data_IF_314586321304
#
_entry.id   IF_314586321304
#
_cell.length_a   1.000
_cell.length_b   1.000
_cell.length_c   1.000
_cell.angle_alpha   90.00
_cell.angle_beta   90.00
_cell.angle_gamma   90.00
#
_symmetry.space_group_name_H-M   'P 1'
#
loop_
_entity.id
_entity.type
_entity.pdbx_description
1 polymer ?
#
# COMPACT_ATOMS: atom_id res chain seq x y z
N UNK A 1 -9.36 0.21 -15.38
CA UNK A 1 -10.80 0.63 -14.38
C UNK A 1 -10.97 1.93 -14.71
N UNK A 2 -11.71 2.70 -14.33
CA UNK A 2 -12.11 4.23 -13.97
C UNK A 2 -11.94 4.70 -12.15
N UNK A 3 -10.67 5.18 -11.66
CA UNK A 3 -10.59 5.34 -10.71
C UNK A 3 -11.07 7.28 -10.42
N UNK A 4 -11.60 7.26 -9.24
CA UNK A 4 -12.29 8.61 -9.00
C UNK A 4 -11.47 9.07 -7.64
N UNK A 5 -11.18 10.12 -7.61
CA UNK A 5 -10.73 10.71 -6.48
C UNK A 5 -11.20 11.20 -5.45
N UNK A 6 -11.16 11.09 -4.02
CA UNK A 6 -11.84 11.34 -3.44
C UNK A 6 -11.72 12.83 -2.53
N UNK A 7 -10.66 13.24 -2.93
CA UNK A 7 -10.48 14.92 -3.27
C UNK A 7 -10.43 15.77 -4.05
N UNK A 8 -10.79 16.64 -4.65
CA UNK A 8 -10.38 17.32 -5.73
C UNK A 8 -9.11 17.91 -5.96
N UNK A 9 -8.88 17.97 -4.97
CA UNK A 9 -7.39 18.69 -4.61
C UNK A 9 -5.97 17.84 -4.38
N UNK A 10 -5.19 18.49 -5.00
CA UNK A 10 -3.94 17.37 -4.68
C UNK A 10 -3.09 17.45 -3.61
N UNK A 11 -3.39 19.08 -3.22
CA UNK A 11 -2.83 18.51 -1.38
C UNK A 11 -2.97 17.84 -0.74
N UNK A 12 -4.13 17.56 -0.71
CA UNK A 12 -4.94 16.45 0.46
C UNK A 12 -3.85 14.83 0.26
N UNK A 13 -3.89 14.19 -1.35
CA UNK A 13 -2.67 13.35 -1.29
C UNK A 13 -1.53 13.59 -1.23
N UNK A 14 -1.07 14.52 -0.25
CA UNK A 14 0.51 15.29 -0.05
C UNK A 14 0.69 15.42 1.26
N UNK A 15 -0.37 15.63 2.36
CA UNK A 15 -0.69 15.50 3.86
C UNK A 15 0.12 14.30 4.56
N UNK A 16 0.79 14.66 5.58
CA UNK A 16 0.86 13.58 6.59
C UNK A 16 0.13 13.33 7.75
N UNK A 17 0.11 12.37 7.72
CA UNK A 17 -0.83 11.43 8.76
C UNK A 17 -0.27 10.97 9.64
N UNK A 18 -1.20 10.39 10.43
CA UNK A 18 -0.14 9.25 11.68
C UNK A 18 -0.03 8.21 11.02
N UNK A 19 -0.65 7.81 10.81
CA UNK A 19 -0.09 6.21 9.96
C UNK A 19 1.19 6.61 8.59
N UNK A 20 1.39 7.48 8.12
CA UNK A 20 2.17 7.91 6.80
C UNK A 20 3.66 8.82 7.44
N UNK A 21 3.62 9.42 9.17
CA UNK A 21 4.18 9.69 9.51
C UNK A 21 5.72 10.44 9.15
N UNK A 22 6.02 11.17 7.68
CA UNK A 22 6.54 11.10 7.18
C UNK A 22 7.85 11.69 7.52
N UNK A 23 7.34 12.80 8.84
CA UNK A 23 8.78 13.82 9.03
C UNK A 23 9.64 13.13 9.85
N UNK A 24 9.02 11.39 10.19
CA UNK A 24 9.85 10.97 10.94
C UNK A 24 11.65 10.65 10.55
N UNK A 25 12.35 10.81 11.27
CA UNK A 25 13.72 11.04 10.48
C UNK A 25 14.30 9.42 9.91
N UNK A 26 13.72 8.39 10.54
CA UNK A 26 13.95 6.94 9.64
C UNK A 26 13.05 7.25 8.20
N UNK A 27 12.52 7.90 7.96
CA UNK A 27 11.71 7.76 6.81
C UNK A 27 12.41 8.80 5.94
N UNK A 28 12.46 10.01 6.28
CA UNK A 28 13.56 11.18 5.54
C UNK A 28 15.03 10.72 5.48
N UNK A 29 15.68 9.64 5.97
CA UNK A 29 16.57 9.03 5.62
C UNK A 29 16.47 8.11 4.82
N UNK A 30 15.23 7.30 4.50
CA UNK A 30 15.34 5.98 3.10
C UNK A 30 14.88 7.45 2.19
N UNK A 31 13.94 8.72 2.05
CA UNK A 31 13.29 9.18 1.25
C UNK A 31 14.90 9.94 0.61
N UNK A 32 15.91 10.17 1.56
CA UNK A 32 17.10 11.09 0.79
C UNK A 32 18.15 9.83 0.12
N UNK A 33 18.36 8.56 0.52
CA UNK A 33 18.47 7.63 -0.19
C UNK A 33 18.16 7.60 -1.60
N UNK A 34 16.61 7.25 -1.53
CA UNK A 34 15.89 7.29 -2.83
C UNK A 34 16.38 8.22 -3.43
N UNK A 35 16.39 9.42 -3.13
CA UNK A 35 16.77 10.65 -3.89
C UNK A 35 18.22 10.62 -4.32
N UNK A 36 18.90 10.79 -3.67
CA UNK A 36 20.67 10.16 -4.06
C UNK A 36 20.48 9.61 -5.33
N UNK A 37 19.92 8.36 -5.37
CA UNK A 37 19.52 7.41 -6.60
C UNK A 37 19.25 7.59 -7.75
N UNK A 38 18.31 8.66 -7.43
CA UNK A 38 17.03 8.76 -8.94
C UNK A 38 17.80 10.21 -9.46
N UNK A 39 17.23 10.06 -10.90
CA UNK A 39 17.24 11.49 -11.20
C UNK A 39 15.93 12.00 -11.86
N UNK A 40 14.37 11.15 -11.82
CA UNK A 40 13.18 11.93 -12.06
C UNK A 40 12.37 11.42 -11.09
N UNK A 41 10.94 12.06 -11.12
CA UNK A 41 9.91 11.78 -9.92
C UNK A 41 9.95 9.89 -10.57
N UNK A 42 9.44 9.68 -11.80
CA UNK A 42 9.07 7.90 -11.92
C UNK A 42 10.38 7.51 -11.51
N UNK A 43 11.56 7.17 -11.64
CA UNK A 43 12.53 6.54 -10.76
C UNK A 43 12.43 6.43 -9.44
N UNK A 44 12.25 7.80 -8.95
CA UNK A 44 12.00 8.11 -7.60
C UNK A 44 10.22 7.07 -6.74
N UNK A 45 9.58 6.90 -7.87
CA UNK A 45 8.16 6.29 -7.38
C UNK A 45 8.72 5.00 -7.56
N UNK A 46 9.39 4.49 -8.77
CA UNK A 46 9.72 3.30 -9.21
C UNK A 46 10.71 2.56 -7.86
N UNK A 47 11.65 3.43 -7.28
CA UNK A 47 12.44 2.35 -6.46
C UNK A 47 12.00 2.67 -5.08
N UNK A 48 10.79 3.93 -4.46
CA UNK A 48 10.16 3.67 -3.53
C UNK A 48 9.22 2.45 -3.75
N UNK A 49 8.63 2.23 -4.43
CA UNK A 49 7.67 1.17 -5.05
C UNK A 49 8.57 -0.34 -4.69
N UNK A 50 9.56 -0.50 -5.47
CA UNK A 50 10.52 -1.54 -5.34
C UNK A 50 10.91 -2.16 -3.90
N UNK A 51 11.61 -0.99 -3.28
CA UNK A 51 12.09 -0.94 -2.39
C UNK A 51 10.60 -1.80 -1.01
N UNK A 52 9.42 -0.91 -0.84
CA UNK A 52 8.72 -1.70 0.08
C UNK A 52 7.94 -2.89 -0.55
N UNK A 53 8.29 -3.17 -2.24
CA UNK A 53 7.46 -4.81 -2.40
C UNK A 53 8.63 -5.58 -2.01
N UNK A 54 10.09 -5.39 -2.16
CA UNK A 54 10.97 -6.49 -2.44
C UNK A 54 11.67 -6.45 -0.65
N UNK A 55 11.70 -5.42 -0.01
CA UNK A 55 12.20 -5.03 1.14
C UNK A 55 11.88 -5.24 2.56
N UNK A 56 11.01 -5.24 2.01
CA UNK A 56 9.98 -4.99 3.59
C UNK A 56 8.89 -6.38 3.58
N UNK A 57 8.90 -7.19 4.42
CA UNK A 57 8.23 -8.55 4.35
C UNK A 57 6.94 -8.18 4.69
N UNK A 58 6.13 -9.15 3.94
CA UNK A 58 4.61 -9.55 4.27
C UNK A 58 4.88 -10.33 5.45
N UNK A 59 4.37 -9.53 6.78
CA UNK A 59 4.13 -10.36 8.01
C UNK A 59 3.74 -11.53 8.14
N UNK A 60 2.55 -11.55 7.48
CA UNK A 60 1.93 -13.66 6.97
C UNK A 60 2.37 -14.28 6.31
N UNK A 61 3.57 -13.61 5.44
CA UNK A 61 4.27 -14.45 4.71
C UNK A 61 5.67 -15.08 5.51
N UNK A 62 6.14 -14.46 6.11
CA UNK A 62 6.82 -15.11 7.47
C UNK A 62 6.72 -15.48 8.83
N UNK A 63 5.26 -15.24 8.19
CA UNK A 63 4.57 -15.76 9.96
C UNK A 63 5.05 -14.94 11.33
N UNK A 64 5.09 -13.92 10.93
CA UNK A 64 5.24 -13.15 12.33
C UNK A 64 4.53 -12.06 12.57
N UNK A 65 4.28 -12.77 14.27
CA UNK A 65 3.55 -11.61 15.13
C UNK A 65 3.39 -9.84 15.51
N UNK A 66 4.20 -9.44 14.78
CA UNK A 66 4.65 -8.00 14.91
C UNK A 66 3.91 -7.02 14.14
N UNK A 67 2.81 -6.59 14.89
CA UNK A 67 1.64 -5.61 13.69
C UNK A 67 2.35 -4.30 13.94
N UNK A 68 2.75 -3.73 12.70
CA UNK A 68 2.90 -2.46 12.55
C UNK A 68 1.74 -1.20 11.76
N UNK A 69 1.77 -0.12 12.10
CA UNK A 69 0.67 0.64 11.55
C UNK A 69 1.19 2.20 10.96
N UNK A 70 2.27 2.46 11.91
CA UNK A 70 3.01 3.95 11.31
C UNK A 70 4.20 3.32 10.05
N UNK A 71 4.24 3.98 9.06
CA UNK A 71 5.08 3.95 8.04
C UNK A 71 6.75 3.91 8.94
N UNK A 72 6.69 4.64 9.81
CA UNK A 72 8.03 4.40 10.54
C UNK A 72 8.45 3.32 11.14
N UNK A 73 7.41 2.97 11.95
CA UNK A 73 7.14 1.87 11.93
C UNK A 73 7.40 0.16 11.33
N UNK A 74 6.97 0.22 9.86
CA UNK A 74 6.66 -0.39 9.35
C UNK A 74 8.84 -0.79 8.46
N UNK A 75 9.21 0.29 8.72
CA UNK A 75 10.38 0.41 8.05
C UNK A 75 11.62 0.42 9.27
N UNK A 76 11.37 0.31 10.25
CA UNK A 76 12.00 -0.06 11.34
C UNK A 76 11.89 -1.55 11.53
N UNK A 77 11.14 -2.06 11.55
CA UNK A 77 10.69 -3.48 11.88
C UNK A 77 10.87 -4.06 10.58
N UNK A 78 10.89 -3.93 9.27
CA UNK A 78 11.02 -4.19 8.25
C UNK A 78 10.04 -5.29 7.45
N UNK A 79 9.16 -5.04 8.31
CA UNK A 79 7.75 -5.95 7.87
C UNK A 79 6.52 -5.33 8.00
N UNK A 80 5.24 -5.62 7.60
CA UNK A 80 4.03 -5.54 7.46
C UNK A 80 3.02 -5.63 6.82
N UNK A 81 1.79 -5.81 6.99
CA UNK A 81 0.73 -6.37 5.79
C UNK A 81 0.21 -5.70 4.65
N UNK A 82 -0.71 -5.72 3.94
CA UNK A 82 -0.75 -4.95 2.83
C UNK A 82 -1.32 -3.56 3.31
N UNK A 83 -1.75 -3.17 4.65
CA UNK A 83 -2.44 -2.41 4.82
C UNK A 83 -0.89 -1.64 5.60
N UNK A 84 -0.10 -1.61 6.30
CA UNK A 84 1.06 -1.26 6.68
C UNK A 84 1.79 -1.00 5.56
N UNK A 85 2.03 -1.48 4.61
CA UNK A 85 2.88 -1.40 3.75
C UNK A 85 2.62 -0.54 2.71
N UNK A 86 0.88 -0.01 2.30
CA UNK A 86 0.46 0.82 1.82
C UNK A 86 0.80 2.26 2.55
N UNK A 87 1.15 2.50 3.81
CA UNK A 87 1.46 3.82 4.77
C UNK A 87 2.77 3.99 4.24
N UNK A 88 3.64 2.83 4.56
CA UNK A 88 5.01 3.58 3.96
C UNK A 88 5.27 3.75 2.56
N UNK A 89 4.73 3.34 1.82
CA UNK A 89 4.69 3.48 0.32
C UNK A 89 4.21 4.80 0.44
N UNK A 90 3.40 5.10 0.72
CA UNK A 90 2.67 6.82 0.80
C UNK A 90 3.46 7.71 1.33
N UNK A 91 3.90 7.04 2.32
CA UNK A 91 5.09 8.28 3.53
C UNK A 91 6.51 8.64 2.52
N UNK A 92 6.89 7.36 1.80
CA UNK A 92 8.19 7.95 0.88
C UNK A 92 7.55 8.66 -0.38
N UNK A 93 6.75 8.50 -0.53
CA UNK A 93 5.93 8.96 -2.09
C UNK A 93 5.89 10.95 -1.63
N UNK A 94 5.28 11.12 -0.98
CA UNK A 94 4.19 12.11 0.19
C UNK A 94 5.44 12.81 0.32
N UNK A 95 6.57 12.50 1.11
CA UNK A 95 8.13 13.07 1.52
C UNK A 95 8.18 13.75 0.42
N UNK A 96 8.44 13.28 -0.79
CA UNK A 96 8.89 13.83 -2.13
C UNK A 96 7.99 14.67 -2.78
N UNK A 97 7.25 14.85 -2.65
CA UNK A 97 6.04 15.75 -2.83
C UNK A 97 5.60 15.22 -3.95
N UNK A 98 4.81 14.06 -4.58
CA UNK A 98 4.37 12.70 -4.97
C UNK A 98 2.86 12.67 -4.39
N UNK A 99 1.70 13.57 -5.22
CA UNK A 99 0.85 13.19 -4.76
C UNK A 99 0.33 11.32 -5.05
N UNK A 100 0.19 10.36 -3.30
CA UNK A 100 0.08 9.51 -3.22
C UNK A 100 -1.04 9.06 -2.65
N UNK A 101 -2.35 8.07 -3.03
CA UNK A 101 -3.87 7.83 -1.84
C UNK A 101 -3.85 6.95 -1.95
N UNK A 102 -4.59 5.89 -1.24
CA UNK A 102 -4.59 4.88 -0.97
C UNK A 102 -6.22 3.75 -1.40
N UNK A 103 -6.04 2.86 -2.00
CA UNK A 103 -6.87 2.22 -2.75
C UNK A 103 -7.09 0.30 -2.55
N UNK A 104 -8.04 0.07 -2.70
CA UNK A 104 -8.68 -1.24 -2.13
C UNK A 104 -9.74 -2.23 -2.62
N UNK A 105 -9.33 -3.25 -2.38
CA UNK A 105 -9.97 -4.54 -3.72
C UNK A 105 -10.60 -5.12 -2.05
N UNK A 106 -11.30 -6.10 -2.31
CA UNK A 106 -12.34 -6.57 -1.47
C UNK A 106 -11.83 -8.28 -2.57
N UNK A 107 -11.20 -9.13 -1.79
CA UNK A 107 -10.78 -10.47 -2.22
C UNK A 107 -10.97 -11.62 -1.40
N UNK A 108 -11.19 -12.91 -1.92
CA UNK A 108 -11.27 -13.96 -1.37
C UNK A 108 -9.70 -14.64 0.01
N UNK A 109 -10.37 -15.00 0.76
CA UNK A 109 -8.79 -15.57 1.71
C UNK A 109 -8.32 -16.01 1.18
N UNK A 110 -8.62 -17.42 0.24
CA UNK A 110 -8.11 -18.05 -0.44
C UNK A 110 -9.26 -18.36 -1.70
N UNK A 111 -8.84 -19.71 -2.26
CA UNK A 111 -9.37 -20.56 -3.50
C UNK A 111 -11.04 -19.84 -4.04
N UNK A 112 -11.97 -19.93 -2.67
CA UNK A 112 -12.92 -20.01 -2.76
C UNK A 112 -13.78 -19.15 -2.03
N UNK A 113 -15.25 -18.41 -2.02
CA UNK A 113 -16.24 -17.71 -1.85
C UNK A 113 -16.11 -17.89 0.06
N UNK A 114 -16.03 -19.56 0.25
CA UNK A 114 -16.28 -19.84 1.81
C UNK A 114 -15.21 -20.05 2.29
N UNK A 115 -13.76 -19.22 2.14
CA UNK A 115 -12.84 -19.35 2.77
C UNK A 115 -12.87 -17.46 3.03
N UNK A 116 -14.28 -17.40 3.15
CA UNK A 116 -14.35 -15.63 3.75
C UNK A 116 -13.42 -14.42 2.64
N UNK A 117 -13.67 -12.99 3.05
CA UNK A 117 -13.16 -12.21 2.26
C UNK A 117 -12.60 -11.48 2.97
N UNK A 118 -11.35 -10.19 2.52
CA UNK A 118 -10.86 -9.72 3.66
C UNK A 118 -10.59 -8.19 2.04
N UNK A 119 -10.52 -7.34 3.09
CA UNK A 119 -10.22 -6.06 1.91
C UNK A 119 -8.49 -6.09 1.70
N UNK A 120 -7.71 -5.55 0.60
CA UNK A 120 -6.56 -5.68 0.21
C UNK A 120 -6.00 -4.31 0.01
N UNK A 121 -5.48 -3.35 0.50
CA UNK A 121 -5.04 -1.94 0.12
C UNK A 121 -3.61 -2.08 -0.74
N UNK A 122 -3.82 -1.00 -1.45
CA UNK A 122 -3.00 -0.73 -2.75
C UNK A 122 -2.73 0.94 -2.30
N UNK A 123 -1.64 1.42 -3.31
CA UNK A 123 -1.80 2.76 -3.68
C UNK A 123 -1.85 3.27 -4.85
N UNK A 124 -2.41 4.41 -5.12
CA UNK A 124 -2.30 5.13 -6.44
C UNK A 124 -1.48 6.24 -6.52
N UNK A 125 -0.69 7.07 -7.38
CA UNK A 125 0.13 7.78 -7.80
C UNK A 125 -0.02 8.48 -8.25
N UNK A 126 0.18 10.52 -8.71
CA UNK A 126 0.17 10.68 -9.78
C UNK A 126 1.21 11.44 -9.75
N UNK A 127 1.84 11.81 -11.34
CA UNK A 127 2.71 12.58 -11.84
C UNK A 127 2.28 13.44 -12.90
N UNK A 128 2.61 14.90 -13.06
CA UNK A 128 1.65 15.48 -13.97
C UNK A 128 2.68 14.63 -15.56
N UNK A 129 3.93 14.37 -15.40
CA UNK A 129 4.99 13.60 -16.48
C UNK A 129 3.93 12.17 -17.36
N UNK A 130 3.23 11.96 -16.58
CA UNK A 130 2.29 10.60 -16.80
C UNK A 130 0.94 10.84 -17.09
N UNK A 131 0.32 12.13 -16.19
CA UNK A 131 -1.30 12.72 -16.22
C UNK A 131 -2.10 12.09 -16.20
N UNK A 132 -2.28 10.94 -15.37
CA UNK A 132 -2.97 10.04 -14.54
C UNK A 132 -2.59 9.08 -13.60
N UNK A 133 -2.96 8.58 -12.90
CA UNK A 133 -3.34 8.06 -11.47
C UNK A 133 -3.11 6.72 -12.36
N UNK A 134 -1.81 6.48 -11.74
CA UNK A 134 -1.16 4.75 -11.49
C UNK A 134 -1.50 3.87 -10.00
N UNK A 135 -2.24 2.66 -10.37
CA UNK A 135 -2.01 2.19 -9.27
C UNK A 135 -1.00 0.97 -9.19
N UNK A 136 -0.48 0.93 -7.63
CA UNK A 136 0.56 0.21 -7.41
C UNK A 136 0.16 -0.67 -6.17
N UNK A 137 0.66 -2.23 -6.40
CA UNK A 137 0.47 -2.92 -5.70
C UNK A 137 2.03 -3.64 -4.56
N UNK A 138 2.57 -2.53 -3.31
CA UNK A 138 3.41 -3.13 -2.98
C UNK A 138 3.72 -4.28 -1.85
N UNK A 139 2.58 -4.83 -1.69
CA UNK A 139 2.34 -6.31 -1.03
C UNK A 139 3.39 -7.22 -0.72
N UNK A 140 4.30 -7.19 -1.68
CA UNK A 140 5.10 -8.37 -1.99
C UNK A 140 5.06 -9.38 -2.47
N UNK A 141 6.29 -10.08 -3.38
CA UNK A 141 6.27 -11.01 -4.42
C UNK A 141 6.58 -12.68 -3.25
N UNK A 142 5.83 -13.60 -4.04
CA UNK A 142 5.82 -14.95 -3.36
C UNK A 142 5.78 -15.94 -4.35
N UNK A 143 5.58 -17.05 -4.08
CA UNK A 143 5.29 -18.43 -5.51
C UNK A 143 4.12 -18.15 -5.73
N UNK A 144 3.39 -17.50 -6.82
CA UNK A 144 2.19 -17.55 -6.88
C UNK A 144 1.76 -16.65 -7.30
N UNK A 145 2.59 -15.00 -6.56
CA UNK A 145 1.88 -13.80 -6.23
C UNK A 145 3.14 -12.93 -7.31
N UNK A 146 3.12 -12.24 -8.27
CA UNK A 146 3.70 -11.28 -9.12
C UNK A 146 3.53 -10.11 -9.43
N UNK A 147 3.73 -8.78 -8.14
CA UNK A 147 3.17 -7.53 -8.45
C UNK A 147 4.37 -6.65 -9.09
N UNK A 148 4.03 -6.11 -10.27
CA UNK A 148 4.93 -5.29 -10.94
C UNK A 148 4.92 -3.89 -11.19
N UNK A 149 5.69 -3.23 -10.98
CA UNK A 149 5.95 -1.34 -11.81
C UNK A 149 5.93 -1.37 -13.32
N UNK A 150 4.59 -0.96 -13.20
CA UNK A 150 4.13 -0.33 -14.80
C UNK A 150 2.78 1.13 -14.86
N UNK A 151 3.39 1.77 -15.62
CA UNK A 151 2.25 2.99 -15.79
C UNK A 151 1.21 2.63 -17.00
N UNK A 152 1.92 1.40 -17.75
CA UNK A 152 0.61 1.74 -18.63
C UNK A 152 -0.18 0.72 -18.54
N UNK A 153 0.05 -0.84 -17.99
CA UNK A 153 -0.87 -1.37 -17.48
C UNK A 153 -0.72 -1.82 -15.75
N UNK A 154 -1.90 -2.25 -15.11
CA UNK A 154 -1.66 -2.39 -13.64
C UNK A 154 -1.16 -3.86 -13.99
N UNK A 155 -0.43 -4.00 -12.44
CA UNK A 155 0.19 -5.37 -12.56
C UNK A 155 0.60 -5.68 -11.22
N UNK A 156 -1.08 -5.87 -10.71
CA UNK A 156 -1.36 -5.73 -9.00
C UNK A 156 -0.95 -7.41 -8.78
N UNK A 157 -0.86 -7.80 -7.20
CA UNK A 157 -0.59 -8.76 -6.82
C UNK A 157 -1.76 -9.67 -6.88
N UNK A 158 -3.18 -9.06 -6.91
CA UNK A 158 -4.18 -10.38 -7.31
C UNK A 158 -4.91 -9.53 -8.19
N UNK A 159 -5.46 -10.31 -9.42
CA UNK A 159 -6.38 -9.87 -10.06
C UNK A 159 -8.06 -10.10 -9.10
N UNK A 160 -8.47 -8.96 -9.67
CA UNK A 160 -10.44 -8.89 -8.99
C UNK A 160 -10.81 -10.52 -10.18
N UNK A 161 -12.06 -11.20 -9.20
CA UNK A 161 -12.54 -12.31 -9.50
C UNK A 161 -13.88 -11.67 -9.85
N UNK A 162 -14.82 -11.28 -10.28
CA UNK A 162 -16.58 -11.38 -10.13
C UNK A 162 -16.85 -12.28 -9.88
N UNK A 163 -16.68 -13.23 -10.76
CA UNK A 163 -17.38 -14.75 -10.77
C UNK A 163 -17.33 -14.87 -8.76
N UNK A 164 -16.28 -14.68 -7.92
CA UNK A 164 -16.30 -14.59 -6.54
C UNK A 164 -16.74 -13.87 -5.35
N UNK A 165 -17.30 -13.30 -6.07
CA UNK A 165 -17.95 -11.49 -5.51
C UNK A 165 -16.39 -10.83 -5.37
N UNK A 166 -15.27 -11.10 -5.59
CA UNK A 166 -14.70 -9.97 -5.58
C UNK A 166 -14.71 -8.75 -6.28
N UNK A 167 -14.51 -7.55 -5.78
CA UNK A 167 -14.50 -6.46 -6.47
C UNK A 167 -13.47 -5.28 -5.90
N UNK A 168 -13.00 -4.19 -6.76
CA UNK A 168 -11.98 -2.96 -6.80
C UNK A 168 -13.12 -2.22 -6.26
N UNK A 169 -12.48 -1.40 -5.54
CA UNK A 169 -13.31 0.03 -4.80
C UNK A 169 -12.54 1.26 -5.54
N UNK A 170 -13.38 1.69 -6.31
CA UNK A 170 -13.14 2.72 -7.35
C UNK A 170 -11.88 4.34 -7.13
N UNK A 171 -12.39 4.47 -5.55
CA UNK A 171 -12.00 5.56 -5.50
C UNK A 171 -10.29 5.76 -4.59
N UNK A 172 -9.61 6.37 -4.64
CA UNK A 172 -8.44 7.30 -4.28
C UNK A 172 -8.64 7.83 -3.16
N UNK A 173 -8.45 7.24 -2.37
CA UNK A 173 -8.68 8.08 -0.97
C UNK A 173 -7.10 8.48 -0.18
N UNK A 174 -8.14 9.98 0.14
CA UNK A 174 -6.61 10.69 1.14
C UNK A 174 -6.43 10.35 1.98
N UNK A 175 -6.86 9.07 3.22
CA UNK A 175 -6.46 8.32 4.22
C UNK A 175 -6.63 6.96 4.26
N UNK A 176 -5.93 6.41 4.82
CA UNK A 176 -5.75 4.71 4.84
C UNK A 176 -7.32 4.57 5.52
N UNK A 177 -8.26 3.25 5.16
CA UNK A 177 -9.28 3.24 6.08
C UNK A 177 -9.17 1.78 6.52
N UNK A 178 -8.33 1.21 6.86
CA UNK A 178 -8.07 -0.52 7.10
C UNK A 178 -7.32 0.24 8.35
N UNK A 179 -6.95 1.32 9.17
CA UNK A 179 -5.83 1.62 10.22
C UNK A 179 -6.14 1.40 11.35
N UNK A 180 -7.71 1.10 11.53
CA UNK A 180 -8.34 0.96 13.19
C UNK A 180 -7.85 -0.35 13.45
N UNK A 181 -7.85 -1.47 12.36
CA UNK A 181 -7.47 -2.98 13.03
C UNK A 181 -6.24 -2.67 12.93
N UNK A 182 -4.90 -2.62 12.92
CA UNK A 182 -3.50 -2.27 12.75
C UNK A 182 -3.31 -1.71 14.38
N UNK A 183 -4.32 -0.53 14.72
CA UNK A 183 -4.20 -0.10 15.66
C UNK A 183 -5.09 -0.90 17.02
N UNK A 184 -5.89 -1.78 16.86
CA UNK A 184 -6.32 -2.67 17.79
C UNK A 184 -5.46 -4.15 18.03
N UNK A 185 -4.72 -4.23 17.20
CA UNK A 185 -3.85 -5.91 17.89
C UNK A 185 -2.97 -5.83 17.93
N UNK A 186 -2.35 -6.62 18.79
CA UNK A 186 -1.30 -6.35 18.39
C UNK A 186 0.01 -7.81 18.40
N UNK A 187 -1.27 -8.92 17.73
CA UNK A 187 -0.54 -9.99 16.88
C UNK A 187 -0.80 -10.20 15.86
N UNK A 188 -0.41 -10.46 14.81
CA UNK A 188 -0.68 -9.69 13.18
C UNK A 188 -1.16 -11.16 12.75
N UNK A 189 -0.66 -12.42 13.22
CA UNK A 189 -1.38 -13.67 13.33
C UNK A 189 -2.94 -13.95 13.25
N UNK A 190 -3.06 -13.50 14.66
CA UNK A 190 -4.74 -13.76 15.23
C UNK A 190 -5.62 -12.61 15.02
N UNK A 191 -5.36 -11.56 14.20
CA UNK A 191 -5.39 -10.33 13.63
C UNK A 191 -5.71 -10.72 11.74
N UNK A 192 -4.80 -11.39 11.31
CA UNK A 192 -5.03 -11.58 10.29
C UNK A 192 -5.48 -12.88 9.69
N UNK A 193 -6.28 -13.49 10.64
CA UNK A 193 -6.78 -14.59 10.37
C UNK A 193 -8.10 -14.22 10.91
N UNK A 194 -8.68 -13.21 11.90
CA UNK A 194 -10.24 -12.91 12.88
C UNK A 194 -10.19 -11.99 12.44
N UNK A 195 -9.54 -10.77 12.10
CA UNK A 195 -9.99 -9.80 12.21
C UNK A 195 -9.87 -8.58 11.11
N UNK A 196 -9.13 -9.16 9.93
CA UNK A 196 -9.06 -8.40 8.68
C UNK A 196 -10.57 -8.08 8.57
N UNK A 197 -11.07 -6.28 8.07
CA UNK A 197 -11.90 -5.65 7.74
C UNK A 197 -12.83 -6.54 6.06
N UNK A 198 -14.09 -7.08 6.42
CA UNK A 198 -14.31 -7.76 4.87
C UNK A 198 -14.94 -6.54 3.46
N UNK A 199 -15.38 -5.71 4.15
CA UNK A 199 -15.56 -4.46 3.24
C UNK A 199 -14.85 -3.04 3.89
N UNK A 200 -15.14 -2.11 3.29
CA UNK A 200 -14.97 -0.85 3.63
C UNK A 200 -16.01 -0.36 3.64
#
# INVERSE_FOLDING_TARGET
>A
MHLTCESTKMEDYLCELEEVDYSHPLIQQKVKQIQDSCRTDLDRVKMAYEFVRDHIHHSWDIQSAVVTCKASEVLQHGEGICYAKSHLLAALLRAQRIPAGFCYQRLTLGATPDTGYAVHALNAFYLDSVGKWVRLDARGNKPGVQAEFSIEQEKLAFPVRPELGEMDYPVIYTKPQTASVLKQHTNALEMYQYHLPTEL
#
